data_IF_155082932113
#
_entry.id   IF_155082932113
#
_cell.length_a   1.000
_cell.length_b   1.000
_cell.length_c   1.000
_cell.angle_alpha   90.00
_cell.angle_beta   90.00
_cell.angle_gamma   90.00
#
_symmetry.space_group_name_H-M   'P 1'
#
loop_
_entity.id
_entity.type
_entity.pdbx_description
1 polymer ?
#
# COMPACT_ATOMS: atom_id res chain seq x y z
N UNK A 1 3.85 0.84 10.02
CA UNK A 1 4.94 -0.44 9.87
C UNK A 1 4.49 -1.51 10.53
N UNK A 2 4.22 -2.99 9.69
CA UNK A 2 3.68 -3.78 10.64
C UNK A 2 4.33 -4.52 11.63
N UNK A 3 5.62 -4.12 12.27
CA UNK A 3 6.01 -4.53 13.23
C UNK A 3 5.27 -3.64 14.86
N UNK A 4 5.77 -2.29 14.27
CA UNK A 4 4.99 -1.05 15.36
C UNK A 4 3.29 -1.22 15.77
N UNK A 5 2.64 -2.05 14.96
CA UNK A 5 1.04 -2.70 15.21
C UNK A 5 0.99 -3.49 16.78
N UNK A 6 2.04 -4.17 17.26
CA UNK A 6 1.86 -4.82 18.11
C UNK A 6 3.09 -4.69 19.46
N UNK A 7 3.84 -3.33 19.14
CA UNK A 7 4.85 -3.02 19.90
C UNK A 7 4.26 -2.46 21.34
N UNK A 8 4.64 -2.80 22.09
CA UNK A 8 3.55 -2.62 23.18
C UNK A 8 4.42 -1.08 23.81
N UNK A 9 5.75 -1.20 23.81
CA UNK A 9 6.08 0.19 23.95
C UNK A 9 5.80 0.87 22.93
N UNK A 10 5.70 1.04 21.74
CA UNK A 10 5.32 1.32 20.74
C UNK A 10 3.47 2.54 21.52
N UNK A 11 3.01 1.79 22.07
CA UNK A 11 1.44 1.75 21.81
C UNK A 11 1.40 2.65 23.06
N UNK A 12 2.14 2.46 24.14
CA UNK A 12 2.17 2.95 25.74
C UNK A 12 3.61 4.72 25.63
N UNK A 13 3.90 4.51 24.45
CA UNK A 13 4.59 6.10 23.93
C UNK A 13 3.62 6.74 23.65
N UNK A 14 3.21 6.30 22.36
CA UNK A 14 1.87 7.13 21.62
C UNK A 14 0.53 6.34 21.67
N UNK A 15 -0.43 7.08 23.20
CA UNK A 15 -1.70 6.93 23.28
C UNK A 15 -2.02 7.06 22.13
N UNK A 16 -2.98 6.56 21.57
CA UNK A 16 -3.81 7.34 20.46
C UNK A 16 -2.92 7.37 18.60
N UNK A 17 -2.16 6.77 18.77
CA UNK A 17 -1.16 6.39 17.41
C UNK A 17 -2.06 5.03 16.60
N UNK A 18 -2.81 5.59 15.52
CA UNK A 18 -4.17 4.54 14.40
C UNK A 18 -2.97 3.99 13.99
N UNK A 19 -2.91 2.59 14.16
CA UNK A 19 -2.67 1.78 12.98
C UNK A 19 -2.96 1.38 12.09
N UNK A 20 -3.18 1.07 11.02
CA UNK A 20 -3.81 0.55 9.50
C UNK A 20 -3.06 -0.52 9.43
N UNK A 21 -4.76 -1.31 9.09
CA UNK A 21 -4.92 -2.24 9.08
C UNK A 21 -4.77 -3.09 7.84
N UNK A 22 -3.96 -3.99 7.52
CA UNK A 22 -4.27 -4.66 6.47
C UNK A 22 -5.63 -4.33 5.16
N UNK A 23 -6.69 -4.86 6.24
CA UNK A 23 -7.69 -4.52 5.43
C UNK A 23 -7.96 -3.10 4.75
N UNK A 24 -7.62 -1.93 5.53
CA UNK A 24 -7.57 -0.15 4.96
C UNK A 24 -6.30 -0.05 4.08
N UNK A 25 -5.52 -0.80 4.10
CA UNK A 25 -4.53 -0.92 2.60
C UNK A 25 -4.62 -1.81 1.59
N UNK A 26 -5.59 -2.78 1.80
CA UNK A 26 -5.84 -3.42 0.40
C UNK A 26 -7.33 -2.31 0.26
N UNK A 27 -7.76 -2.17 0.66
CA UNK A 27 -9.20 -0.92 0.49
C UNK A 27 -8.31 0.20 -0.51
N UNK A 28 -7.29 0.77 -0.06
CA UNK A 28 -6.77 1.96 -0.43
C UNK A 28 -6.22 1.37 -1.76
N UNK A 29 -5.85 0.50 -2.11
CA UNK A 29 -4.91 0.08 -3.41
C UNK A 29 -5.55 0.28 -4.17
N UNK A 30 -7.21 -0.86 -3.88
CA UNK A 30 -8.23 -1.10 -4.89
C UNK A 30 -8.67 0.67 -5.49
N UNK A 31 -8.67 1.78 -4.17
CA UNK A 31 -9.49 2.81 -4.47
C UNK A 31 -8.29 3.50 -5.42
N UNK A 32 -6.53 3.62 -5.26
CA UNK A 32 -5.98 4.11 -6.27
C UNK A 32 -5.63 3.49 -7.69
N UNK A 33 -6.18 2.28 -7.60
CA UNK A 33 -6.02 1.34 -8.72
C UNK A 33 -4.45 0.85 -8.76
N UNK A 34 -3.28 0.85 -7.77
CA UNK A 34 -2.19 0.30 -7.38
C UNK A 34 -2.02 -1.27 -7.54
N UNK A 35 -1.47 -1.89 -8.16
CA UNK A 35 -1.31 -3.02 -8.61
C UNK A 35 -1.09 -4.07 -7.44
N UNK A 36 -0.39 -3.54 -6.32
CA UNK A 36 0.03 -4.55 -5.16
C UNK A 36 0.00 -3.35 -3.55
N UNK A 37 -0.10 -4.01 -2.39
CA UNK A 37 -0.48 -3.85 -1.71
C UNK A 37 0.67 -4.83 -0.42
N UNK A 38 1.75 -4.53 -0.09
CA UNK A 38 2.63 -5.51 0.38
C UNK A 38 2.82 -4.14 1.82
N UNK A 39 2.85 -5.26 2.74
CA UNK A 39 3.79 -4.73 4.40
C UNK A 39 4.82 -5.31 4.37
N UNK A 40 5.55 -4.36 4.71
CA UNK A 40 6.95 -4.88 5.67
C UNK A 40 7.06 -4.41 6.73
N UNK A 41 8.31 -4.90 7.54
CA UNK A 41 9.12 -4.63 8.44
C UNK A 41 10.78 -4.51 8.23
N UNK A 42 10.87 -3.14 7.92
CA UNK A 42 12.58 -2.87 7.98
C UNK A 42 13.51 -3.28 9.56
N UNK A 43 12.51 -2.97 10.68
CA UNK A 43 12.85 -3.64 11.84
C UNK A 43 13.35 -5.16 12.13
N UNK A 44 12.29 -5.38 12.02
CA UNK A 44 12.45 -7.20 11.74
C UNK A 44 12.47 -7.32 10.31
N UNK A 45 13.36 -7.02 9.53
CA UNK A 45 13.08 -7.68 8.40
C UNK A 45 12.33 -8.39 7.46
N UNK A 46 10.99 -8.21 8.07
CA UNK A 46 10.07 -9.12 7.68
C UNK A 46 9.68 -8.40 6.47
N UNK A 47 9.33 -9.22 5.07
CA UNK A 47 9.28 -9.40 4.13
C UNK A 47 9.81 -7.87 2.87
N UNK A 48 10.95 -7.85 3.26
CA UNK A 48 11.83 -6.66 2.90
C UNK A 48 11.68 -7.26 1.43
N UNK A 49 12.57 -8.36 1.26
CA UNK A 49 13.28 -8.90 -0.06
C UNK A 49 11.61 -9.20 -1.05
N UNK A 50 10.47 -9.42 0.06
CA UNK A 50 9.19 -9.56 -1.14
C UNK A 50 8.82 -8.32 -1.78
N UNK A 51 8.84 -7.42 -1.04
CA UNK A 51 8.59 -6.14 -1.74
C UNK A 51 9.37 -5.77 -2.76
N UNK A 52 10.65 -6.06 -3.29
CA UNK A 52 11.69 -5.90 -3.61
C UNK A 52 11.64 -6.97 -5.00
N UNK A 53 10.98 -7.94 -5.14
CA UNK A 53 10.90 -9.01 -5.94
C UNK A 53 9.80 -8.30 -7.06
N UNK A 54 8.76 -8.18 -5.77
CA UNK A 54 7.20 -7.88 -6.31
C UNK A 54 7.58 -6.43 -7.16
N UNK A 55 8.48 -5.23 -7.15
CA UNK A 55 8.36 -4.16 -7.92
C UNK A 55 9.51 -4.68 -8.84
N UNK A 56 10.29 -5.52 -8.58
CA UNK A 56 11.23 -6.17 -10.34
C UNK A 56 10.33 -6.77 -10.82
N UNK A 57 9.40 -7.84 -10.43
CA UNK A 57 8.09 -8.52 -11.10
C UNK A 57 7.60 -7.49 -11.71
N UNK A 58 6.55 -6.46 -11.42
CA UNK A 58 6.30 -5.47 -11.83
C UNK A 58 6.26 -4.84 -12.66
N UNK A 59 8.29 -4.21 -12.83
CA UNK A 59 8.78 -3.37 -13.85
C UNK A 59 9.14 -4.29 -15.21
N UNK A 60 9.62 -5.27 -14.80
CA UNK A 60 9.80 -6.25 -16.33
C UNK A 60 8.57 -6.95 -16.76
N UNK A 61 7.64 -6.98 -16.13
CA UNK A 61 6.38 -8.07 -16.69
C UNK A 61 5.05 -7.16 -16.20
N UNK A 62 5.02 -5.97 -16.60
CA UNK A 62 3.70 -4.58 -16.89
C UNK A 62 2.78 -5.49 -16.81
N UNK A 63 2.00 -5.64 -15.83
CA UNK A 63 0.57 -6.11 -16.29
C UNK A 63 -0.36 -5.36 -17.32
N UNK A 64 -0.67 -6.25 -18.31
CA UNK A 64 -1.84 -5.46 -19.25
C UNK A 64 -2.84 -4.39 -18.88
N UNK A 65 -2.62 -2.64 -18.56
CA UNK A 65 -3.32 -2.09 -18.13
C UNK A 65 -4.82 -2.14 -18.61
N UNK A 66 -5.97 -2.99 -17.45
CA UNK A 66 -7.07 -2.66 -17.17
C UNK A 66 -7.29 -1.05 -17.36
N UNK A 67 -7.60 -0.36 -18.55
CA UNK A 67 -7.76 0.74 -19.05
C UNK A 67 -9.06 1.46 -17.89
N UNK A 68 -8.47 1.56 -16.91
CA UNK A 68 -9.93 2.83 -15.82
C UNK A 68 -10.51 3.72 -17.30
N UNK A 69 -11.82 3.37 -17.18
CA UNK A 69 -12.43 4.34 -17.77
C UNK A 69 -12.08 5.96 -17.56
N UNK A 70 -11.17 6.22 -17.38
CA UNK A 70 -11.08 7.93 -17.24
C UNK A 70 -12.15 8.46 -17.91
N UNK A 71 -13.57 8.59 -17.18
CA UNK A 71 -14.71 9.14 -17.31
C UNK A 71 -14.13 10.65 -17.22
N UNK A 72 -12.89 11.39 -18.72
CA UNK A 72 -12.97 12.98 -18.40
C UNK A 72 -13.93 13.45 -19.27
N UNK A 73 -15.27 13.64 -17.78
CA UNK A 73 -16.10 14.85 -18.09
C UNK A 73 -15.12 15.95 -18.63
N UNK A 74 -15.12 16.12 -19.90
CA UNK A 74 -14.52 17.48 -19.85
C UNK A 74 -15.06 18.65 -19.25
N UNK A 75 -14.25 19.65 -18.38
CA UNK A 75 -14.79 21.08 -17.95
C UNK A 75 -15.20 21.65 -19.50
N UNK A 76 -16.41 22.08 -19.39
CA UNK A 76 -16.59 23.19 -20.59
C UNK A 76 -16.32 24.34 -19.55
N UNK A 77 -15.65 25.02 -19.61
CA UNK A 77 -15.63 26.76 -19.10
C UNK A 77 -16.76 27.47 -20.10
N UNK A 78 -17.98 28.21 -19.80
CA UNK A 78 -18.87 28.46 -20.63
C UNK A 78 -19.20 29.85 -19.06
#
# INVERSE_FOLDING_TARGET
MADLREDEQFLRDYPGAHTISTQQGEDLKKQIGAMAYLECSSKTQQNVKGVFDAAIKLALHPPKSKKHKSNRKGCNVF
#
